data_IF_623615747595
#
_entry.id   IF_623615747595
#
_cell.length_a   1.000
_cell.length_b   1.000
_cell.length_c   1.000
_cell.angle_alpha   90.00
_cell.angle_beta   90.00
_cell.angle_gamma   90.00
#
_symmetry.space_group_name_H-M   'P 1'
#
loop_
_entity.id
_entity.type
_entity.pdbx_description
1 polymer ?
#
# COMPACT_ATOMS: atom_id res chain seq x y z
N UNK A 1 -11.09 69.92 -38.08
CA UNK A 1 -11.63 68.21 -38.11
C UNK A 1 -10.66 67.86 -37.68
N UNK A 2 -10.25 67.12 -36.55
CA UNK A 2 -9.57 66.54 -35.67
C UNK A 2 -10.27 65.24 -35.31
N UNK A 3 -9.22 64.23 -35.54
CA UNK A 3 -9.26 62.69 -35.81
C UNK A 3 -8.36 61.89 -34.50
N UNK A 4 -8.57 62.12 -33.61
CA UNK A 4 -7.95 61.47 -32.62
C UNK A 4 -7.73 59.83 -32.73
N UNK A 5 -6.71 59.28 -32.91
CA UNK A 5 -6.55 57.77 -32.30
C UNK A 5 -6.16 57.15 -31.25
N UNK A 6 -7.07 56.58 -30.77
CA UNK A 6 -7.36 55.72 -29.40
C UNK A 6 -6.98 54.58 -29.60
N UNK A 7 -5.49 54.12 -28.99
CA UNK A 7 -5.18 52.89 -28.81
C UNK A 7 -5.67 51.93 -27.61
N UNK A 8 -6.41 51.22 -27.94
CA UNK A 8 -7.35 50.60 -26.67
C UNK A 8 -6.08 48.64 -26.20
N UNK A 9 -5.52 49.12 -25.48
CA UNK A 9 -4.24 48.25 -24.82
C UNK A 9 -5.63 47.27 -24.09
N UNK A 10 -5.24 45.54 -24.59
CA UNK A 10 -6.80 44.92 -24.04
C UNK A 10 -5.36 44.43 -22.70
N UNK A 11 -5.63 44.12 -21.67
CA UNK A 11 -4.66 43.54 -20.35
C UNK A 11 -5.93 41.98 -20.46
N UNK A 12 -4.56 41.03 -21.09
CA UNK A 12 -5.67 39.43 -20.79
C UNK A 12 -5.36 38.90 -19.46
N UNK A 13 -6.43 39.36 -18.46
CA UNK A 13 -5.77 39.18 -17.04
C UNK A 13 -6.32 37.19 -17.44
N UNK A 14 -5.47 35.99 -17.27
CA UNK A 14 -5.66 35.12 -17.14
C UNK A 14 -5.84 34.51 -15.78
N UNK A 15 -7.40 34.14 -15.61
CA UNK A 15 -7.43 34.06 -14.24
C UNK A 15 -7.19 32.85 -13.94
N UNK A 16 -6.41 32.15 -13.35
CA UNK A 16 -5.88 30.61 -13.50
C UNK A 16 -6.94 30.15 -12.32
N UNK A 17 -7.89 29.41 -13.24
CA UNK A 17 -9.29 28.47 -12.69
C UNK A 17 -8.57 27.13 -11.46
N UNK A 18 -7.76 27.43 -10.00
CA UNK A 18 -7.38 26.65 -9.69
C UNK A 18 -8.42 25.80 -9.06
N UNK A 19 -9.05 24.62 -9.24
CA UNK A 19 -10.26 23.98 -8.72
C UNK A 19 -10.00 23.59 -7.54
N UNK A 20 -10.79 24.50 -6.45
CA UNK A 20 -10.58 24.33 -5.27
C UNK A 20 -11.49 22.87 -4.96
N UNK A 21 -10.46 22.23 -4.47
CA UNK A 21 -11.31 20.68 -4.01
C UNK A 21 -12.37 21.10 -2.46
N UNK A 22 -13.70 21.40 -2.90
CA UNK A 22 -14.51 21.39 -1.67
C UNK A 22 -14.48 19.99 -0.84
N UNK A 23 -14.03 19.10 -0.99
CA UNK A 23 -13.86 17.99 -0.36
C UNK A 23 -12.38 17.67 0.35
N UNK A 24 -11.46 18.75 -0.09
CA UNK A 24 -10.32 18.59 0.58
C UNK A 24 -10.35 19.29 2.47
N UNK A 25 -10.25 18.02 3.28
CA UNK A 25 -9.91 18.40 4.96
C UNK A 25 -9.05 19.38 4.84
N UNK A 26 -8.88 20.20 5.70
CA UNK A 26 -7.82 20.80 6.54
C UNK A 26 -7.10 19.95 7.12
N UNK A 27 -5.75 20.37 6.35
CA UNK A 27 -4.70 19.37 7.26
C UNK A 27 -3.67 20.16 7.18
N UNK A 28 -2.04 20.15 8.06
CA UNK A 28 -1.31 20.64 7.82
C UNK A 28 -0.30 20.11 6.94
N UNK A 29 -0.74 18.44 6.19
CA UNK A 29 0.41 17.76 5.19
C UNK A 29 -0.29 18.49 4.03
N UNK A 30 0.48 18.84 2.93
CA UNK A 30 0.25 19.47 1.56
C UNK A 30 1.20 18.34 1.24
N UNK A 31 0.30 17.35 0.23
CA UNK A 31 1.67 16.28 -0.68
C UNK A 31 0.99 16.98 -2.09
N UNK A 32 2.07 16.81 -2.97
CA UNK A 32 2.41 17.54 -4.07
C UNK A 32 3.25 16.32 -5.08
N UNK A 33 2.73 16.18 -6.29
CA UNK A 33 3.13 14.41 -7.26
C UNK A 33 3.62 15.83 -8.61
N UNK A 34 4.67 15.85 -8.93
CA UNK A 34 4.79 16.12 -10.26
C UNK A 34 5.80 14.83 -10.79
N UNK A 35 5.83 14.68 -11.99
CA UNK A 35 6.71 13.96 -13.13
C UNK A 35 8.17 14.09 -13.27
N UNK A 36 8.82 12.86 -12.96
CA UNK A 36 10.57 12.43 -13.09
C UNK A 36 10.55 11.99 -14.45
N UNK A 37 9.57 11.13 -15.31
CA UNK A 37 9.47 10.33 -16.51
C UNK A 37 8.32 9.89 -17.21
N UNK A 38 7.92 9.59 -17.91
CA UNK A 38 6.69 8.72 -17.91
C UNK A 38 6.57 7.60 -17.19
N UNK A 39 7.25 7.24 -16.25
CA UNK A 39 6.70 5.93 -15.41
C UNK A 39 7.33 6.38 -14.19
N UNK A 40 8.06 7.81 -14.14
CA UNK A 40 8.36 7.84 -12.48
C UNK A 40 7.63 9.04 -11.85
N UNK A 41 7.07 9.05 -10.27
CA UNK A 41 6.63 10.40 -9.78
C UNK A 41 7.35 11.03 -8.77
N UNK A 42 7.85 11.80 -8.52
CA UNK A 42 8.43 12.82 -7.55
C UNK A 42 7.41 13.13 -6.20
N UNK A 43 7.14 13.01 -5.79
CA UNK A 43 6.37 13.41 -4.29
C UNK A 43 6.54 14.53 -3.24
N UNK A 44 6.33 15.02 -3.00
CA UNK A 44 6.66 15.84 -1.94
C UNK A 44 5.49 16.62 -0.75
N UNK A 45 6.10 16.07 0.33
CA UNK A 45 5.01 16.06 1.70
C UNK A 45 5.65 17.28 2.41
N UNK A 46 4.98 18.63 2.66
CA UNK A 46 4.98 19.70 3.47
C UNK A 46 4.18 19.61 4.52
N UNK A 47 5.22 19.86 5.52
CA UNK A 47 3.93 20.40 6.67
C UNK A 47 4.10 21.90 6.37
N UNK A 48 3.04 22.60 6.13
CA UNK A 48 2.52 23.87 6.23
C UNK A 48 1.67 24.25 7.50
N UNK A 49 1.86 23.38 8.42
CA UNK A 49 1.09 23.62 9.89
C UNK A 49 2.74 24.36 10.35
N UNK A 50 2.16 24.80 12.29
CA UNK A 50 3.22 25.09 13.13
C UNK A 50 3.63 23.91 13.99
N UNK A 51 3.21 22.77 13.87
CA UNK A 51 3.80 21.62 14.61
C UNK A 51 4.55 20.83 14.37
N UNK A 52 5.51 20.85 15.02
CA UNK A 52 6.48 19.22 13.99
C UNK A 52 5.99 18.32 14.78
N UNK A 53 6.46 17.09 13.54
CA UNK A 53 5.51 15.65 13.76
C UNK A 53 6.61 14.67 13.52
N UNK A 54 6.33 13.29 13.86
CA UNK A 54 7.52 12.56 13.95
C UNK A 54 6.07 11.35 13.14
N UNK A 55 5.97 11.61 11.05
CA UNK A 55 5.64 10.49 10.51
C UNK A 55 6.25 9.30 10.84
N UNK A 56 5.10 8.24 11.27
CA UNK A 56 5.07 6.57 10.88
C UNK A 56 5.06 6.92 9.61
N UNK A 57 6.17 6.71 8.95
CA UNK A 57 6.09 6.43 7.24
C UNK A 57 6.06 4.71 6.68
N UNK A 58 5.91 3.88 7.55
CA UNK A 58 6.51 2.73 6.76
C UNK A 58 4.66 2.20 6.39
N UNK A 59 4.84 1.21 4.99
CA UNK A 59 3.44 1.10 4.39
C UNK A 59 2.78 2.48 3.76
N UNK A 60 3.82 3.80 3.67
CA UNK A 60 3.58 4.97 2.67
C UNK A 60 4.21 5.05 1.19
N UNK A 61 3.81 6.07 0.71
CA UNK A 61 4.94 6.28 -0.27
C UNK A 61 6.05 7.13 0.06
N UNK A 62 6.27 7.33 1.47
CA UNK A 62 7.78 7.37 2.13
C UNK A 62 8.60 6.33 1.89
N UNK A 63 7.94 4.79 2.26
CA UNK A 63 8.73 3.94 2.68
C UNK A 63 9.40 3.08 1.27
N UNK A 64 10.33 4.07 0.92
CA UNK A 64 11.23 3.33 -0.42
C UNK A 64 11.92 2.21 -0.27
N UNK A 65 11.84 1.62 1.06
CA UNK A 65 12.35 -0.18 1.73
C UNK A 65 10.86 -0.83 0.62
N UNK A 66 9.98 -0.24 0.79
CA UNK A 66 8.56 -0.99 0.60
C UNK A 66 7.81 -1.11 -0.22
N UNK A 67 7.31 -1.63 -1.20
CA UNK A 67 6.70 -1.70 -2.45
C UNK A 67 5.10 -1.00 -2.01
N UNK A 68 4.94 0.02 -1.25
CA UNK A 68 3.68 -0.45 -0.69
C UNK A 68 2.48 0.25 -1.81
N UNK A 69 1.11 0.65 -1.50
CA UNK A 69 -0.08 0.82 -2.55
C UNK A 69 -0.11 2.48 -1.42
N UNK A 70 0.05 3.54 -1.78
CA UNK A 70 -0.80 4.80 -1.62
C UNK A 70 -0.74 5.75 -2.86
N UNK A 71 -0.38 5.41 -4.34
CA UNK A 71 -0.72 6.16 -5.31
C UNK A 71 -2.44 5.45 -5.85
N UNK A 72 -3.34 6.51 -6.17
CA UNK A 72 -4.38 6.07 -7.27
C UNK A 72 -3.97 6.69 -8.43
N UNK A 73 -3.65 5.23 -9.73
CA UNK A 73 -3.55 5.32 -10.76
C UNK A 73 -4.57 4.73 -11.53
N UNK A 74 -4.97 5.45 -12.66
CA UNK A 74 -5.83 5.66 -13.49
C UNK A 74 -5.69 5.46 -15.23
N UNK A 75 -5.94 5.05 -16.05
CA UNK A 75 -5.92 5.59 -17.04
C UNK A 75 -7.65 5.72 -17.17
N UNK A 76 -8.23 6.94 -18.67
CA UNK A 76 -9.77 6.87 -18.67
C UNK A 76 -10.63 6.11 -18.21
N UNK A 77 -10.66 4.36 -18.23
CA UNK A 77 -11.24 4.00 -18.41
C UNK A 77 -11.57 3.01 -16.87
N UNK A 78 -10.19 2.96 -16.27
CA UNK A 78 -10.17 2.00 -15.24
C UNK A 78 -8.65 2.64 -14.16
N UNK A 79 -9.11 2.13 -13.24
CA UNK A 79 -7.77 2.28 -11.59
C UNK A 79 -6.48 0.62 -12.69
N UNK A 80 -5.85 1.13 -12.61
CA UNK A 80 -4.58 0.34 -13.14
C UNK A 80 -4.43 -0.21 -11.77
N UNK A 81 -4.27 -1.84 -12.31
CA UNK A 81 -4.19 -2.81 -10.94
C UNK A 81 -2.94 -2.60 -9.93
N UNK A 82 -2.50 -3.03 -9.31
CA UNK A 82 -1.50 -2.51 -8.42
C UNK A 82 -0.51 -4.07 -8.15
N UNK A 83 0.44 -4.40 -8.03
CA UNK A 83 1.37 -5.32 -7.92
C UNK A 83 2.41 -5.44 -7.04
N UNK A 84 2.30 -4.54 -6.10
CA UNK A 84 3.01 -4.26 -4.61
C UNK A 84 2.61 -4.90 -3.60
N UNK A 85 3.03 -4.96 -2.15
CA UNK A 85 2.94 -5.80 -1.26
C UNK A 85 1.59 -4.59 -0.41
N UNK A 86 0.49 -5.66 0.56
CA UNK A 86 -0.03 -4.77 1.29
C UNK A 86 0.68 -5.54 2.54
N UNK A 87 1.06 -3.86 3.35
CA UNK A 87 1.34 -4.48 4.88
C UNK A 87 0.96 -3.91 5.97
N UNK A 88 0.29 -4.64 6.74
CA UNK A 88 -0.12 -4.65 8.16
C UNK A 88 1.16 -4.50 9.18
N UNK A 89 0.57 -2.75 9.35
CA UNK A 89 1.90 -2.47 10.59
C UNK A 89 1.26 -2.33 11.69
N UNK A 90 2.28 -2.73 12.45
CA UNK A 90 2.45 -2.74 14.12
C UNK A 90 2.03 -1.06 14.35
N UNK A 91 1.56 -0.78 15.40
CA UNK A 91 0.94 0.52 16.03
C UNK A 91 1.50 0.56 17.25
N UNK A 92 2.22 -0.12 18.32
CA UNK A 92 2.88 -0.47 19.72
C UNK A 92 3.91 -0.99 19.47
N UNK A 93 4.71 -0.50 20.21
CA UNK A 93 6.23 -0.94 20.88
C UNK A 93 7.15 -0.77 19.55
N UNK A 94 6.81 0.53 18.92
CA UNK A 94 7.65 0.88 17.71
C UNK A 94 9.19 1.38 17.89
N UNK A 95 9.89 1.16 17.22
CA UNK A 95 11.38 1.61 17.25
C UNK A 95 11.30 3.12 16.38
N UNK A 96 12.33 3.65 16.67
CA UNK A 96 12.37 5.28 16.20
C UNK A 96 13.04 5.38 14.37
N UNK A 97 13.16 3.96 13.89
CA UNK A 97 13.68 3.90 12.29
C UNK A 97 12.25 3.90 11.82
N UNK A 98 11.42 3.45 11.97
CA UNK A 98 9.61 3.57 11.36
C UNK A 98 9.01 4.95 11.39
N UNK A 99 9.80 5.89 12.04
CA UNK A 99 9.44 7.29 11.91
C UNK A 99 10.64 8.41 11.37
N UNK A 100 9.86 9.28 10.29
CA UNK A 100 10.25 10.35 9.90
C UNK A 100 9.80 11.58 10.19
N UNK A 101 10.94 12.68 10.94
CA UNK A 101 10.57 13.64 11.50
C UNK A 101 10.44 14.48 10.14
N UNK A 102 9.45 15.51 10.56
CA UNK A 102 8.79 16.48 9.78
C UNK A 102 8.72 18.07 10.62
N UNK A 103 9.65 18.72 10.60
CA UNK A 103 9.36 19.79 11.25
C UNK A 103 8.65 21.13 10.94
N UNK A 104 8.11 22.16 11.33
CA UNK A 104 7.10 22.98 10.79
C UNK A 104 8.06 23.75 9.56
N UNK A 105 7.10 23.89 8.28
CA UNK A 105 7.65 24.74 7.37
C UNK A 105 8.64 23.56 6.19
N UNK A 106 8.95 22.31 6.83
CA UNK A 106 9.72 21.35 5.78
C UNK A 106 9.23 20.35 5.01
N UNK A 107 9.73 20.07 3.73
CA UNK A 107 9.57 18.93 2.84
C UNK A 107 10.87 17.26 2.85
N UNK A 108 9.33 16.93 3.04
CA UNK A 108 9.90 15.46 2.65
C UNK A 108 9.95 14.91 0.78
N UNK A 109 10.50 14.39 0.43
CA UNK A 109 10.70 13.90 -0.99
C UNK A 109 10.70 12.15 -1.15
N UNK A 110 10.19 11.73 -1.55
CA UNK A 110 10.52 10.67 -2.40
C UNK A 110 9.84 10.59 -4.06
N UNK A 111 10.52 9.32 -4.27
CA UNK A 111 9.92 9.11 -6.16
C UNK A 111 9.67 7.85 -5.93
N UNK A 112 8.23 7.35 -6.84
CA UNK A 112 8.16 6.06 -6.89
C UNK A 112 8.27 6.12 -8.74
N UNK A 113 8.49 4.86 -8.51
CA UNK A 113 8.29 3.83 -10.53
C UNK A 113 7.03 3.26 -10.38
N UNK A 114 5.53 3.86 -10.74
CA UNK A 114 4.61 3.17 -10.97
C UNK A 114 4.59 2.30 -11.34
N UNK A 115 5.37 2.01 -12.80
CA UNK A 115 5.59 0.52 -13.57
C UNK A 115 6.32 -0.20 -12.79
N UNK A 116 6.73 -0.62 -11.64
CA UNK A 116 7.14 -1.47 -10.73
C UNK A 116 6.02 -1.85 -9.92
N UNK A 117 5.17 -0.84 -9.56
CA UNK A 117 3.53 -1.10 -9.11
C UNK A 117 2.54 -1.14 -9.82
N UNK A 118 2.26 -0.86 -10.41
CA UNK A 118 0.82 -0.71 -11.52
C UNK A 118 0.99 -1.36 -12.53
N UNK A 119 -0.11 -1.86 -13.19
CA UNK A 119 0.02 -2.58 -14.95
C UNK A 119 -0.39 -1.07 -15.46
N UNK A 120 0.43 -0.62 -16.22
CA UNK A 120 0.22 0.21 -17.51
C UNK A 120 0.25 -0.52 -18.88
N UNK A 121 -0.96 -1.01 -18.66
CA UNK A 121 -0.88 -2.11 -20.46
C UNK A 121 -1.38 -1.10 -21.29
N UNK A 122 -1.80 0.36 -21.58
CA UNK A 122 -2.00 0.97 -22.56
C UNK A 122 -1.57 2.27 -22.77
N UNK A 123 -0.85 2.61 -24.27
CA UNK A 123 -0.47 3.84 -24.40
C UNK A 123 -1.45 5.33 -24.10
N UNK A 124 -0.77 6.01 -23.51
CA UNK A 124 -1.89 7.31 -23.41
C UNK A 124 -1.61 7.93 -21.71
N UNK A 125 -2.85 8.93 -21.74
CA UNK A 125 -2.81 9.41 -20.63
C UNK A 125 -2.90 8.60 -19.30
N UNK A 126 -1.88 8.63 -18.22
CA UNK A 126 -2.79 8.02 -16.86
C UNK A 126 -2.93 9.21 -15.73
N UNK A 127 -3.79 8.88 -14.71
CA UNK A 127 -4.20 10.14 -13.48
C UNK A 127 -3.57 9.59 -12.98
N UNK A 128 -2.24 10.24 -11.77
CA UNK A 128 -1.93 9.80 -10.42
C UNK A 128 -2.25 10.75 -9.49
N UNK A 129 -2.92 10.82 -8.58
CA UNK A 129 -3.18 10.85 -6.94
C UNK A 129 -2.90 10.28 -6.17
N UNK A 130 -2.44 11.32 -4.95
CA UNK A 130 -2.03 10.15 -3.70
C UNK A 130 -3.24 10.78 -2.48
N UNK A 131 -3.86 9.61 -1.93
CA UNK A 131 -5.09 10.06 -1.01
C UNK A 131 -4.67 9.49 0.12
N UNK A 132 -5.14 10.09 1.45
CA UNK A 132 -4.70 9.08 2.68
C UNK A 132 -4.60 10.02 3.81
N UNK A 133 -3.37 8.65 4.77
CA UNK A 133 -3.64 9.78 6.20
C UNK A 133 -2.34 8.94 6.90
N UNK A 134 -1.57 9.99 7.12
CA UNK A 134 -0.26 9.60 7.89
C UNK A 134 -0.65 9.55 9.54
N UNK A 135 -0.56 8.45 10.35
CA UNK A 135 -0.02 8.26 11.55
C UNK A 135 1.46 9.05 11.81
N UNK A 136 1.44 9.87 13.45
CA UNK A 136 2.60 10.47 14.00
C UNK A 136 1.67 10.27 15.34
N UNK A 137 3.13 10.18 15.81
CA UNK A 137 3.91 11.07 17.28
C UNK A 137 4.35 11.91 17.57
N UNK A 138 4.19 13.19 18.93
CA UNK A 138 5.13 13.89 19.09
C UNK A 138 6.51 13.39 18.81
N UNK A 139 7.35 14.63 18.06
CA UNK A 139 8.92 14.73 17.97
C UNK A 139 9.51 14.34 19.09
N UNK A 140 10.34 13.41 18.61
CA UNK A 140 11.35 12.20 19.77
C UNK A 140 10.17 11.20 20.29
N UNK A 141 9.17 10.83 19.94
CA UNK A 141 8.58 9.88 20.23
C UNK A 141 8.54 9.04 19.62
N UNK A 142 7.77 7.86 19.92
CA UNK A 142 8.16 6.38 19.38
C UNK A 142 6.43 5.94 19.42
N UNK A 143 5.84 6.87 20.71
CA UNK A 143 4.16 6.32 21.14
C UNK A 143 3.22 7.37 19.55
N UNK A 144 2.52 6.59 19.14
CA UNK A 144 1.84 7.04 18.28
C UNK A 144 0.85 8.48 19.35
N UNK A 145 -0.08 9.14 18.48
CA UNK A 145 -0.84 10.10 19.23
C UNK A 145 -1.70 9.55 19.06
N UNK A 146 -2.84 8.37 18.63
CA UNK A 146 -4.30 7.80 18.12
C UNK A 146 -4.41 8.46 17.28
N UNK A 147 -3.56 9.79 16.15
CA UNK A 147 -4.40 10.66 15.22
C UNK A 147 -3.53 10.50 14.18
N UNK A 148 -4.26 10.62 12.68
CA UNK A 148 -3.54 10.45 11.65
C UNK A 148 -3.94 12.00 11.09
N UNK A 149 -2.76 12.42 10.05
CA UNK A 149 -2.74 13.41 9.20
C UNK A 149 -3.26 13.44 7.77
N UNK A 150 -4.63 13.97 7.66
CA UNK A 150 -4.78 13.53 5.98
C UNK A 150 -4.78 14.18 5.12
N UNK A 151 -4.26 13.71 3.88
CA UNK A 151 -3.71 14.45 3.04
C UNK A 151 -4.71 14.06 1.68
N UNK A 152 -4.40 14.96 0.64
CA UNK A 152 -4.69 14.88 -1.17
C UNK A 152 -3.81 15.66 -1.41
N UNK A 153 -3.40 15.20 -2.99
CA UNK A 153 -2.77 15.43 -3.57
C UNK A 153 -3.26 16.07 -4.69
N UNK A 154 -2.64 16.75 -5.74
CA UNK A 154 -2.97 17.32 -7.00
C UNK A 154 -3.27 15.73 -7.79
N UNK A 155 -4.25 16.13 -8.86
CA UNK A 155 -4.32 14.99 -9.62
C UNK A 155 -2.61 15.36 -10.89
N UNK A 156 -1.84 14.33 -10.92
CA UNK A 156 -1.05 14.73 -11.75
C UNK A 156 -1.53 13.38 -13.40
N UNK A 157 -1.09 14.26 -14.64
CA UNK A 157 -1.15 13.42 -15.40
C UNK A 157 -0.03 13.22 -16.21
N UNK A 158 0.74 11.90 -17.02
CA UNK A 158 1.50 11.38 -16.80
C UNK A 158 1.14 10.19 -18.69
N UNK A 159 1.88 11.23 -19.58
CA UNK A 159 1.65 10.16 -20.75
C UNK A 159 2.68 8.84 -20.76
N UNK A 160 2.35 7.23 -20.69
CA UNK A 160 2.95 6.47 -20.71
C UNK A 160 2.66 5.84 -22.01
N UNK A 161 4.02 5.17 -22.50
CA UNK A 161 4.01 4.29 -23.23
C UNK A 161 4.40 2.98 -22.68
N UNK A 162 3.68 2.26 -23.08
CA UNK A 162 3.41 1.05 -22.65
C UNK A 162 4.41 -0.41 -22.80
N UNK A 163 4.77 0.11 -23.92
CA UNK A 163 6.19 -0.78 -24.38
C UNK A 163 7.45 -0.67 -23.78
N UNK A 164 7.55 0.64 -22.68
CA UNK A 164 8.57 1.33 -22.27
C UNK A 164 8.16 0.67 -20.66
N UNK A 165 6.76 1.23 -20.23
CA UNK A 165 5.90 0.60 -18.91
C UNK A 165 6.70 -1.27 -18.14
N UNK A 166 6.36 -1.66 -19.73
CA UNK A 166 6.75 -3.04 -19.63
C UNK A 166 8.10 -3.64 -19.63
N UNK A 167 8.74 -2.73 -19.99
CA UNK A 167 10.31 -3.06 -19.99
C UNK A 167 10.87 -2.87 -18.54
N UNK A 168 10.16 -2.28 -17.36
CA UNK A 168 10.67 -1.90 -15.88
C UNK A 168 10.03 -3.36 -15.50
N UNK A 169 10.51 -4.07 -14.86
CA UNK A 169 10.27 -5.38 -14.07
C UNK A 169 8.96 -4.98 -13.15
N UNK A 170 7.87 -5.84 -12.74
CA UNK A 170 7.04 -5.27 -11.35
C UNK A 170 8.46 -5.30 -10.20
N UNK A 171 8.56 -4.78 -9.10
CA UNK A 171 9.54 -5.02 -8.29
C UNK A 171 8.98 -5.95 -7.38
N UNK A 172 8.16 -6.99 -7.60
CA UNK A 172 8.13 -8.22 -6.98
C UNK A 172 8.79 -9.12 -8.13
N UNK A 173 8.90 -8.90 -9.02
CA UNK A 173 9.72 -10.09 -10.28
C UNK A 173 11.28 -10.24 -9.53
N UNK A 174 11.73 -8.92 -9.30
CA UNK A 174 12.92 -8.68 -9.03
C UNK A 174 13.49 -9.53 -7.53
N UNK A 175 12.63 -9.66 -7.27
CA UNK A 175 12.20 -9.99 -5.40
C UNK A 175 12.50 -12.01 -5.58
N UNK A 176 11.98 -12.73 -7.23
CA UNK A 176 11.54 -14.10 -7.26
C UNK A 176 12.95 -14.97 -7.30
N UNK A 177 13.17 -15.96 -6.32
CA UNK A 177 13.72 -16.83 -6.72
C UNK A 177 12.67 -18.20 -6.60
N UNK A 178 13.12 -19.44 -7.75
CA UNK A 178 11.89 -20.25 -7.71
C UNK A 178 11.69 -21.20 -6.59
N UNK A 179 10.78 -22.61 -6.34
CA UNK A 179 9.23 -22.51 -6.46
C UNK A 179 8.83 -23.76 -5.49
N UNK A 180 7.63 -23.84 -4.95
CA UNK A 180 7.18 -24.60 -4.12
C UNK A 180 8.20 -25.42 -3.23
N UNK A 181 8.46 -25.42 -1.99
CA UNK A 181 8.29 -26.22 -0.93
C UNK A 181 9.12 -25.79 0.16
N UNK A 182 8.57 -26.52 1.84
CA UNK A 182 9.25 -25.69 2.86
C UNK A 182 10.58 -25.52 2.45
N UNK A 183 11.46 -24.27 2.36
CA UNK A 183 12.42 -24.08 1.71
C UNK A 183 13.60 -24.45 2.65
N UNK A 184 14.64 -24.75 1.72
CA UNK A 184 15.84 -25.27 2.23
C UNK A 184 16.46 -24.39 3.66
N UNK A 185 16.10 -23.57 3.66
CA UNK A 185 16.55 -22.54 4.61
C UNK A 185 15.86 -22.74 5.68
N UNK A 186 14.50 -23.52 6.16
CA UNK A 186 14.05 -23.89 7.00
C UNK A 186 14.60 -25.40 7.73
N UNK A 187 15.12 -24.85 8.49
CA UNK A 187 16.44 -25.93 9.18
C UNK A 187 16.33 -26.41 10.97
N UNK A 188 16.87 -27.31 11.17
CA UNK A 188 16.46 -27.68 12.68
C UNK A 188 15.00 -27.44 13.21
N UNK A 189 15.56 -26.45 14.64
CA UNK A 189 14.08 -25.82 15.32
C UNK A 189 13.57 -25.12 14.42
N UNK A 190 13.64 -24.05 13.49
CA UNK A 190 12.88 -23.44 12.23
C UNK A 190 12.03 -24.31 11.84
N UNK A 191 12.52 -25.42 10.99
CA UNK A 191 11.91 -26.46 10.45
C UNK A 191 10.85 -26.88 11.34
N UNK A 192 11.06 -27.52 12.67
CA UNK A 192 10.04 -27.99 13.73
C UNK A 192 8.95 -27.13 14.16
N UNK A 193 9.32 -25.94 13.97
CA UNK A 193 7.88 -25.05 14.75
C UNK A 193 6.82 -24.41 12.97
N UNK A 194 7.75 -24.35 11.97
CA UNK A 194 6.57 -24.28 10.93
C UNK A 194 5.63 -25.46 10.71
N UNK A 195 6.33 -26.72 10.85
CA UNK A 195 5.70 -27.88 10.38
C UNK A 195 4.61 -28.06 11.42
N UNK A 196 4.99 -27.78 13.31
CA UNK A 196 3.82 -27.61 14.06
C UNK A 196 2.91 -26.28 13.66
N UNK A 197 3.59 -25.11 13.09
CA UNK A 197 2.67 -24.23 12.78
C UNK A 197 1.29 -24.67 11.84
N UNK A 198 1.95 -25.48 10.83
CA UNK A 198 1.63 -25.75 9.75
C UNK A 198 0.21 -26.69 10.10
N UNK A 199 0.54 -27.87 10.74
CA UNK A 199 -0.35 -28.70 11.82
C UNK A 199 -1.50 -28.01 12.35
N UNK A 200 -1.09 -26.84 13.42
CA UNK A 200 -1.87 -26.54 13.75
C UNK A 200 -3.08 -25.62 12.74
N UNK A 201 -2.46 -25.21 12.01
CA UNK A 201 -3.33 -24.21 10.79
C UNK A 201 -4.50 -24.92 10.47
N UNK A 202 -3.73 -26.20 10.25
CA UNK A 202 -4.50 -27.14 9.36
C UNK A 202 -5.98 -27.54 10.12
N UNK A 203 -5.68 -27.65 11.54
CA UNK A 203 -6.44 -28.43 12.20
C UNK A 203 -7.51 -27.49 12.84
N UNK A 204 -7.36 -25.64 13.08
CA UNK A 204 -7.80 -24.82 13.40
C UNK A 204 -8.77 -24.15 12.75
N UNK A 205 -8.57 -24.30 11.01
CA UNK A 205 -8.95 -24.22 10.00
C UNK A 205 -10.19 -24.73 9.34
N UNK A 206 -9.87 -26.14 9.57
CA UNK A 206 -10.70 -26.84 10.06
C UNK A 206 -11.98 -26.66 10.77
N UNK A 207 -11.69 -26.66 11.36
CA UNK A 207 -12.64 -26.24 13.17
C UNK A 207 -13.13 -25.42 12.25
N UNK A 208 -12.69 -24.19 12.44
CA UNK A 208 -12.96 -23.00 12.13
C UNK A 208 -14.14 -23.07 10.68
N UNK A 209 -13.90 -23.60 10.10
CA UNK A 209 -14.65 -23.95 8.27
C UNK A 209 -15.74 -24.71 9.08
N UNK A 210 -16.05 -25.77 9.45
CA UNK A 210 -17.23 -26.18 10.40
C UNK A 210 -18.49 -25.44 11.51
N UNK A 211 -17.71 -24.89 12.15
CA UNK A 211 -17.88 -23.46 12.91
C UNK A 211 -18.41 -22.46 12.04
N UNK A 212 -17.91 -22.20 10.69
CA UNK A 212 -18.67 -21.30 9.61
C UNK A 212 -20.12 -21.49 9.14
N UNK A 213 -19.87 -23.65 8.96
CA UNK A 213 -20.90 -23.64 7.90
C UNK A 213 -22.15 -24.07 9.10
N UNK A 214 -22.13 -24.26 10.34
CA UNK A 214 -22.62 -25.04 11.14
C UNK A 214 -22.80 -24.46 12.37
N UNK A 215 -21.66 -23.99 13.01
CA UNK A 215 -21.33 -23.29 14.43
C UNK A 215 -23.03 -22.23 14.98
N UNK A 216 -21.96 -21.86 16.12
CA UNK A 216 -23.13 -20.61 16.06
C UNK A 216 -23.14 -19.43 15.93
N UNK A 217 -24.02 -19.06 15.37
CA UNK A 217 -24.44 -17.63 14.66
C UNK A 217 -23.56 -16.32 15.37
N UNK A 218 -24.27 -16.27 16.50
CA UNK A 218 -23.60 -14.96 17.80
C UNK A 218 -22.11 -14.87 17.74
N UNK A 219 -21.01 -16.39 17.67
CA UNK A 219 -19.48 -16.48 17.83
C UNK A 219 -19.41 -15.45 15.87
N UNK A 220 -20.17 -16.38 15.26
CA UNK A 220 -19.75 -15.93 13.91
C UNK A 220 -20.10 -14.46 13.55
N UNK A 221 -21.18 -13.84 14.31
CA UNK A 221 -21.19 -12.51 13.72
C UNK A 221 -20.50 -11.39 14.80
N UNK A 222 -19.87 -12.05 15.96
CA UNK A 222 -19.16 -11.25 16.30
C UNK A 222 -17.98 -11.26 15.58
N UNK A 223 -17.17 -11.95 14.71
CA UNK A 223 -15.75 -11.78 13.77
C UNK A 223 -16.43 -10.87 12.28
N UNK A 224 -17.67 -11.66 11.73
CA UNK A 224 -18.09 -11.38 10.62
C UNK A 224 -19.31 -10.26 10.45
N UNK A 225 -19.78 -10.10 11.35
CA UNK A 225 -20.90 -8.40 11.23
C UNK A 225 -21.83 -9.07 10.66
N UNK A 226 -21.95 -10.14 10.74
CA UNK A 226 -23.58 -11.23 9.98
C UNK A 226 -23.67 -12.42 10.14
N UNK A 227 -24.73 -13.07 10.28
CA UNK A 227 -25.38 -13.84 9.74
C UNK A 227 -25.50 -15.05 8.97
N UNK A 228 -25.60 -13.96 7.66
CA UNK A 228 -25.85 -14.73 6.53
C UNK A 228 -25.56 -15.81 5.85
N UNK A 229 -26.78 -17.19 5.08
CA UNK A 229 -25.94 -18.29 5.07
C UNK A 229 -25.25 -18.15 3.94
N UNK A 230 -24.97 -17.02 3.04
CA UNK A 230 -24.39 -16.96 1.67
C UNK A 230 -22.64 -16.38 2.49
N UNK A 231 -22.58 -15.24 3.18
CA UNK A 231 -20.86 -15.16 3.90
C UNK A 231 -20.84 -16.07 4.61
N UNK A 232 -21.43 -17.19 5.66
CA UNK A 232 -20.93 -18.35 6.13
C UNK A 232 -20.53 -19.53 4.99
N UNK A 233 -21.09 -19.96 3.70
CA UNK A 233 -20.57 -20.66 3.13
C UNK A 233 -19.31 -19.75 2.82
N UNK A 234 -19.14 -18.95 2.00
CA UNK A 234 -18.15 -17.91 1.73
C UNK A 234 -16.96 -18.05 2.58
N UNK A 235 -16.76 -17.61 3.64
CA UNK A 235 -15.90 -17.89 4.96
C UNK A 235 -15.57 -19.54 5.05
N UNK A 236 -16.49 -20.40 5.06
CA UNK A 236 -15.99 -22.16 5.16
C UNK A 236 -15.79 -22.75 4.12
N UNK A 237 -15.35 -21.77 2.88
CA UNK A 237 -14.87 -22.26 1.71
C UNK A 237 -13.42 -22.21 1.80
N UNK A 238 -13.46 -20.97 2.10
CA UNK A 238 -11.91 -20.16 2.54
C UNK A 238 -11.27 -20.62 2.95
N UNK A 239 -11.80 -20.90 4.69
CA UNK A 239 -11.48 -21.34 5.57
C UNK A 239 -10.95 -23.25 5.37
N UNK A 240 -11.79 -23.87 4.57
CA UNK A 240 -11.59 -25.27 4.32
C UNK A 240 -10.08 -25.28 3.05
N UNK A 241 -10.00 -24.17 2.18
CA UNK A 241 -9.16 -24.18 1.41
C UNK A 241 -7.39 -23.45 1.91
N UNK A 242 -7.53 -22.80 3.28
CA UNK A 242 -6.48 -22.75 3.75
C UNK A 242 -6.00 -24.11 4.91
N UNK A 243 -7.04 -24.72 5.02
CA UNK A 243 -6.99 -26.20 5.67
C UNK A 243 -6.06 -26.83 4.73
N UNK A 244 -6.21 -27.14 3.65
CA UNK A 244 -5.87 -28.14 2.74
C UNK A 244 -4.40 -27.06 2.53
N UNK A 245 -4.44 -26.27 2.37
CA UNK A 245 -2.95 -25.58 2.04
C UNK A 245 -1.73 -25.72 3.77
N UNK A 246 -2.13 -25.70 4.38
CA UNK A 246 -1.63 -26.17 5.67
C UNK A 246 -1.24 -27.79 5.89
N UNK A 247 -2.36 -28.60 5.47
CA UNK A 247 -2.08 -30.10 5.58
C UNK A 247 -1.10 -30.29 4.75
N UNK A 248 -0.55 -29.89 4.35
CA UNK A 248 1.10 -30.95 3.56
C UNK A 248 0.62 -31.55 2.34
N UNK A 249 1.38 -31.25 1.14
CA UNK A 249 1.16 -31.69 -0.34
C UNK A 249 0.04 -30.72 -1.43
N UNK A 250 0.34 -29.50 -0.48
CA UNK A 250 -0.34 -28.47 -1.35
C UNK A 250 0.86 -27.65 -2.55
N UNK A 251 0.99 -27.43 -3.82
CA UNK A 251 1.81 -26.88 -4.41
C UNK A 251 1.39 -25.65 -5.00
N UNK A 252 0.32 -25.25 -4.15
CA UNK A 252 0.02 -23.99 -4.29
C UNK A 252 0.74 -22.40 -3.27
N UNK A 253 1.45 -22.76 -2.50
CA UNK A 253 2.35 -21.99 -1.12
C UNK A 253 3.25 -22.17 -0.84
N UNK A 254 4.53 -21.11 -1.29
CA UNK A 254 5.94 -21.43 -0.56
C UNK A 254 5.94 -20.97 0.68
N UNK A 255 6.51 -21.77 1.59
CA UNK A 255 6.73 -21.28 3.09
C UNK A 255 8.59 -21.60 3.50
N UNK A 256 8.61 -19.61 3.72
CA UNK A 256 10.27 -19.53 3.97
C UNK A 256 10.69 -19.62 5.35
N UNK A 257 11.59 -19.91 6.19
CA UNK A 257 12.26 -19.60 7.49
C UNK A 257 12.91 -18.26 7.65
N UNK A 258 13.96 -18.16 6.73
CA UNK A 258 14.80 -16.46 6.04
C UNK A 258 13.48 -15.63 5.60
N UNK A 259 14.13 -14.47 5.33
CA UNK A 259 12.76 -13.38 4.86
C UNK A 259 13.71 -13.36 3.59
N UNK A 260 13.67 -13.74 2.69
CA UNK A 260 14.36 -14.04 1.25
C UNK A 260 14.12 -12.07 0.85
N UNK A 261 12.65 -11.60 0.89
CA UNK A 261 12.40 -10.77 0.36
C UNK A 261 13.00 -9.40 0.94
N UNK A 262 13.77 -9.26 2.15
CA UNK A 262 13.87 -8.04 3.00
C UNK A 262 12.14 -7.77 3.72
N UNK A 263 11.02 -8.45 3.85
CA UNK A 263 10.09 -8.05 4.42
C UNK A 263 10.18 -8.09 5.98
N UNK A 264 10.67 -8.53 6.06
CA UNK A 264 10.72 -9.08 7.90
C UNK A 264 11.27 -7.71 8.51
N UNK A 265 11.26 -7.02 8.62
CA UNK A 265 11.37 -6.22 10.22
C UNK A 265 11.13 -6.18 11.51
N UNK A 266 11.86 -5.15 12.29
CA UNK A 266 11.28 -5.34 13.69
C UNK A 266 9.89 -5.70 13.73
N UNK A 267 8.92 -5.94 14.57
CA UNK A 267 6.97 -6.02 14.50
C UNK A 267 6.90 -6.78 13.31
N UNK A 268 7.33 -7.14 12.26
CA UNK A 268 6.94 -8.06 11.34
C UNK A 268 6.70 -10.00 11.66
N UNK A 269 5.72 -10.12 11.98
CA UNK A 269 5.41 -11.71 12.43
C UNK A 269 5.83 -12.25 11.00
N UNK A 270 5.50 -11.87 10.19
CA UNK A 270 5.20 -12.61 8.49
C UNK A 270 4.82 -12.15 7.74
N UNK A 271 4.77 -11.88 6.79
CA UNK A 271 4.36 -11.28 5.25
C UNK A 271 4.09 -12.24 4.09
N UNK A 272 3.25 -12.26 3.19
CA UNK A 272 2.73 -12.71 2.13
C UNK A 272 2.82 -12.28 0.60
N UNK A 273 3.23 -12.83 -0.47
CA UNK A 273 3.15 -12.25 -1.59
C UNK A 273 2.33 -12.94 -2.46
N UNK A 274 0.93 -12.40 -2.42
CA UNK A 274 -0.21 -13.44 -2.92
C UNK A 274 0.00 -13.55 -4.26
N UNK A 275 0.69 -12.88 -5.35
CA UNK A 275 0.54 -13.39 -6.68
C UNK A 275 1.46 -14.48 -6.73
N UNK A 276 2.21 -14.45 -6.20
CA UNK A 276 3.41 -15.35 -6.17
C UNK A 276 2.95 -17.02 -4.96
N UNK A 277 2.12 -16.81 -4.15
CA UNK A 277 1.58 -17.66 -3.23
C UNK A 277 3.02 -17.55 -2.13
N UNK A 278 3.33 -16.97 -1.49
CA UNK A 278 4.73 -17.11 -0.84
C UNK A 278 4.11 -16.68 0.84
N UNK A 279 4.74 -16.99 1.88
CA UNK A 279 4.57 -16.75 2.83
C UNK A 279 6.17 -16.87 3.60
N UNK A 280 6.84 -15.82 4.08
CA UNK A 280 7.65 -15.61 4.74
C UNK A 280 7.39 -15.12 6.10
#
# INVERSE_FOLDING_TARGET
>A
MLRSITCLAAVAATVSATAIDLTKRASPLAVSLTSVSDTKVKIAVTNTGSEDYNLFYKGTFLDTDSPADKLVVSSADAVAPFNGVFQRMATHELSADVFKPLLAGQTLEAEVEIAELYELGADGEYSVAAVGAMPYAPLNSTSLSGKALPFSSNKLAINVEAAKAAAVPFVVDKMIAKRTTIQSDCTASRLTAVRTGLSNCARLATAAATAASSGNAAKFSEYFKTTSSTTRNTVASRLRAVATDCSTSSTRTKTYCTDVYGGCSSNVLAYTVPSLNIIA
#
